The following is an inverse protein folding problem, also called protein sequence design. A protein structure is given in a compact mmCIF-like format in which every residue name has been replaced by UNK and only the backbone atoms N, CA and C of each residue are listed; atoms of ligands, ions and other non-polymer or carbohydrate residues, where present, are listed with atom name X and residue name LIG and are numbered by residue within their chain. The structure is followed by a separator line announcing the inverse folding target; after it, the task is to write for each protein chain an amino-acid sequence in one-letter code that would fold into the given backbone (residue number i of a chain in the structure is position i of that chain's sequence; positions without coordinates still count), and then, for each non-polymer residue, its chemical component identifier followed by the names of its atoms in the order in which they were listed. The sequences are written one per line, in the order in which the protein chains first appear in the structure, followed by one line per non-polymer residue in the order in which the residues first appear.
data_IF_981643788463
#
_entry.id   IF_981643788463
#
_cell.length_a   1.000
_cell.length_b   1.000
_cell.length_c   1.000
_cell.angle_alpha   90.00
_cell.angle_beta   90.00
_cell.angle_gamma   90.00
#
_symmetry.space_group_name_H-M   'P 1'
#
loop_
_entity.id
_entity.type
_entity.pdbx_description
1 polymer ?
#
# COMPACT_ATOMS: atom_id res chain seq x y z
N UNK A 1 -38.64 -82.38 18.82
CA UNK A 1 -39.89 -81.35 18.56
C UNK A 1 -39.56 -80.48 19.23
N UNK A 2 -39.77 -79.33 18.59
CA UNK A 2 -40.41 -77.56 18.19
C UNK A 2 -38.65 -77.32 18.55
N UNK A 3 -39.19 -76.18 17.71
CA UNK A 3 -38.38 -75.05 17.53
C UNK A 3 -39.39 -74.02 18.33
N UNK A 4 -38.15 -73.50 18.17
CA UNK A 4 -38.92 -71.56 18.79
C UNK A 4 -37.91 -70.59 18.92
N UNK A 5 -37.19 -69.60 17.73
CA UNK A 5 -37.54 -68.23 17.48
C UNK A 5 -36.41 -67.58 18.52
N UNK A 6 -35.50 -66.89 18.12
CA UNK A 6 -34.98 -65.62 18.55
C UNK A 6 -34.37 -65.21 17.62
N UNK A 7 -35.50 -63.88 17.62
CA UNK A 7 -35.25 -62.46 16.72
C UNK A 7 -34.73 -61.69 17.59
N UNK A 8 -33.23 -60.96 17.12
CA UNK A 8 -32.49 -59.95 17.21
C UNK A 8 -31.10 -59.57 16.19
N UNK A 9 -31.74 -59.64 15.32
CA UNK A 9 -30.81 -58.76 13.89
C UNK A 9 -31.29 -57.10 14.41
N UNK A 10 -30.44 -56.25 15.19
CA UNK A 10 -29.75 -55.02 14.84
C UNK A 10 -28.64 -54.85 14.29
N UNK A 11 -28.82 -54.92 12.92
CA UNK A 11 -28.08 -54.16 12.15
C UNK A 11 -28.30 -52.63 12.44
N UNK A 12 -26.96 -52.05 13.24
CA UNK A 12 -26.86 -50.87 13.14
C UNK A 12 -25.84 -50.54 12.28
N UNK A 13 -26.43 -49.64 11.39
CA UNK A 13 -25.81 -48.39 10.78
C UNK A 13 -24.86 -47.89 11.10
N UNK A 14 -23.56 -48.44 11.18
CA UNK A 14 -22.27 -47.71 10.89
C UNK A 14 -22.29 -46.93 9.46
N UNK A 15 -22.71 -46.24 9.25
CA UNK A 15 -22.69 -45.20 7.72
C UNK A 15 -21.70 -44.28 8.58
N UNK A 16 -20.39 -44.26 8.27
CA UNK A 16 -19.09 -43.32 8.24
C UNK A 16 -19.76 -42.01 7.95
N UNK A 17 -19.94 -40.83 8.97
CA UNK A 17 -20.14 -39.99 8.82
C UNK A 17 -18.83 -39.15 8.21
N UNK A 18 -18.78 -39.64 7.14
CA UNK A 18 -17.46 -38.49 6.26
C UNK A 18 -18.17 -36.85 6.05
N UNK A 19 -17.61 -36.33 7.11
CA UNK A 19 -17.62 -35.23 7.35
C UNK A 19 -17.07 -34.87 6.05
N UNK A 20 -17.84 -34.27 5.43
CA UNK A 20 -17.33 -33.22 3.85
C UNK A 20 -16.25 -32.18 5.03
N UNK A 21 -15.03 -32.30 5.18
CA UNK A 21 -14.73 -31.34 5.92
C UNK A 21 -14.51 -30.10 4.39
N UNK A 22 -15.07 -28.89 4.02
CA UNK A 22 -15.13 -28.52 3.40
C UNK A 22 -13.89 -28.05 2.74
N UNK A 23 -13.03 -28.40 2.27
CA UNK A 23 -11.60 -28.31 1.98
C UNK A 23 -11.41 -26.60 1.50
N UNK A 24 -10.84 -25.98 2.84
CA UNK A 24 -10.01 -24.42 2.91
C UNK A 24 -9.69 -23.99 1.58
N UNK A 25 -10.63 -23.38 0.83
CA UNK A 25 -9.52 -22.56 -0.29
C UNK A 25 -8.37 -22.23 -0.04
N UNK A 26 -7.59 -22.16 -1.20
CA UNK A 26 -6.59 -21.01 -1.28
C UNK A 26 -6.09 -19.61 -0.76
N UNK A 27 -7.68 -18.73 -1.27
CA UNK A 27 -8.01 -17.57 -1.38
C UNK A 27 -8.60 -17.41 0.44
N UNK A 28 -9.27 -18.81 0.73
CA UNK A 28 -9.61 -18.57 2.14
C UNK A 28 -9.14 -18.58 3.34
N UNK A 29 -7.69 -19.64 3.07
CA UNK A 29 -6.73 -20.15 4.34
C UNK A 29 -5.50 -18.39 3.86
N UNK A 30 -5.56 -18.22 2.62
CA UNK A 30 -4.46 -16.48 2.56
C UNK A 30 -4.84 -15.31 3.31
N UNK A 31 -6.62 -15.07 3.73
CA UNK A 31 -7.09 -14.12 3.88
C UNK A 31 -7.37 -14.37 5.36
N UNK A 32 -7.69 -15.59 6.15
CA UNK A 32 -7.57 -15.81 7.74
C UNK A 32 -6.42 -15.81 8.10
N UNK A 33 -4.93 -16.07 7.22
CA UNK A 33 -3.24 -16.08 7.33
C UNK A 33 -3.01 -14.27 7.55
N UNK A 34 -3.49 -13.35 6.56
CA UNK A 34 -2.71 -12.57 6.66
C UNK A 34 -3.71 -11.64 8.02
N UNK A 35 -5.42 -12.31 8.32
CA UNK A 35 -6.43 -11.88 9.66
C UNK A 35 -5.22 -11.54 10.67
N UNK A 36 -5.10 -13.43 10.80
CA UNK A 36 -4.23 -13.56 12.25
C UNK A 36 -2.80 -13.34 12.08
N UNK A 37 -1.93 -12.76 11.67
CA UNK A 37 -0.72 -12.18 11.39
C UNK A 37 -0.84 -10.26 11.93
N UNK A 38 -2.15 -9.51 10.96
CA UNK A 38 -2.39 -8.23 11.40
C UNK A 38 -2.55 -8.22 12.70
N UNK A 39 -3.78 -9.36 13.19
CA UNK A 39 -4.06 -9.43 14.72
C UNK A 39 -2.98 -9.41 15.45
N UNK A 40 -2.03 -9.84 14.88
CA UNK A 40 -0.81 -10.07 15.64
C UNK A 40 -0.26 -11.85 16.68
N UNK A 41 -1.63 -12.57 15.85
CA UNK A 41 -1.91 -13.62 16.47
C UNK A 41 -0.88 -14.73 15.56
N UNK A 42 0.08 -14.50 16.38
CA UNK A 42 1.37 -15.72 15.98
C UNK A 42 1.24 -17.01 15.73
N UNK A 43 0.43 -17.23 16.81
CA UNK A 43 0.46 -18.82 16.91
C UNK A 43 -0.91 -19.59 16.14
N UNK A 44 -1.98 -18.55 16.01
CA UNK A 44 -3.27 -19.01 15.07
C UNK A 44 -2.83 -18.98 13.44
N UNK A 45 -1.63 -17.55 13.07
CA UNK A 45 -1.05 -17.49 11.78
C UNK A 45 -0.33 -18.71 11.56
N UNK A 46 0.88 -19.15 12.75
CA UNK A 46 1.39 -20.52 12.67
C UNK A 46 0.88 -22.12 12.47
N UNK A 47 -0.49 -22.17 12.58
CA UNK A 47 -1.10 -23.32 12.48
C UNK A 47 -1.46 -23.33 10.35
N UNK A 48 -1.44 -21.87 10.44
CA UNK A 48 -2.22 -21.74 8.74
C UNK A 48 -1.06 -21.88 8.05
N UNK A 49 0.31 -21.74 8.30
CA UNK A 49 1.46 -21.67 7.88
C UNK A 49 2.40 -23.39 7.68
N UNK A 50 3.32 -23.40 6.54
CA UNK A 50 4.26 -24.87 6.84
C UNK A 50 5.31 -24.63 7.90
N UNK A 51 5.94 -25.80 8.26
CA UNK A 51 6.97 -26.06 9.02
C UNK A 51 8.02 -24.73 9.08
N UNK A 52 8.13 -24.79 7.52
CA UNK A 52 9.60 -23.82 7.20
C UNK A 52 9.10 -22.40 7.54
N UNK A 53 8.41 -21.95 7.59
CA UNK A 53 7.53 -20.68 8.26
C UNK A 53 7.84 -20.14 9.37
N UNK A 54 7.90 -21.66 10.84
CA UNK A 54 7.73 -20.75 11.92
C UNK A 54 8.44 -20.34 12.39
N UNK A 55 10.08 -20.65 12.25
CA UNK A 55 11.43 -19.53 12.58
C UNK A 55 11.28 -18.22 12.38
N UNK A 56 10.45 -18.29 10.75
CA UNK A 56 10.43 -16.80 10.47
C UNK A 56 9.32 -16.07 11.42
N UNK A 57 7.83 -16.50 11.68
CA UNK A 57 7.14 -16.12 12.72
C UNK A 57 7.24 -15.85 13.83
N UNK A 58 8.23 -16.94 13.95
CA UNK A 58 8.85 -16.55 15.52
C UNK A 58 9.66 -15.00 15.85
N UNK A 59 10.76 -15.23 14.70
CA UNK A 59 11.88 -13.99 14.81
C UNK A 59 11.33 -13.07 14.37
N UNK A 60 9.62 -12.78 13.52
CA UNK A 60 9.53 -11.11 13.99
C UNK A 60 8.37 -10.81 14.54
N UNK A 61 8.09 -11.84 15.43
CA UNK A 61 7.54 -11.62 16.82
C UNK A 61 8.20 -11.02 18.38
N UNK A 62 9.53 -11.88 17.75
CA UNK A 62 10.33 -10.93 19.18
C UNK A 62 11.06 -9.72 18.52
N UNK A 63 11.57 -9.17 17.07
CA UNK A 63 11.34 -7.92 16.86
C UNK A 63 10.52 -7.34 16.88
N UNK A 64 9.29 -7.35 17.18
CA UNK A 64 8.04 -6.69 16.99
C UNK A 64 8.25 -6.17 18.91
N UNK A 65 8.84 -7.66 19.63
CA UNK A 65 8.13 -7.40 21.18
C UNK A 65 9.48 -6.54 21.43
N UNK A 66 10.59 -6.83 20.63
CA UNK A 66 12.02 -5.50 20.94
C UNK A 66 12.07 -4.25 20.95
N UNK A 67 10.53 -3.27 20.41
CA UNK A 67 9.98 -2.63 20.02
C UNK A 67 9.05 -1.81 20.88
N UNK A 68 7.81 -2.90 20.72
CA UNK A 68 6.52 -2.35 21.82
C UNK A 68 5.81 -3.91 22.14
N UNK A 69 5.26 -4.04 23.49
CA UNK A 69 4.62 -4.69 23.27
C UNK A 69 3.54 -5.48 22.59
N UNK A 70 3.10 -6.37 22.57
CA UNK A 70 2.15 -7.05 20.97
C UNK A 70 0.79 -6.87 21.63
N UNK A 71 0.64 -6.71 22.99
CA UNK A 71 -0.74 -6.34 23.57
C UNK A 71 -1.36 -5.12 23.16
N UNK A 72 0.16 -4.32 23.47
CA UNK A 72 -0.27 -2.64 23.50
C UNK A 72 -0.56 -2.25 21.88
N UNK A 73 0.52 -3.46 20.75
CA UNK A 73 0.21 -3.24 19.50
C UNK A 73 -1.28 -3.45 19.04
N UNK A 74 -1.79 -4.74 19.45
CA UNK A 74 -2.89 -5.06 19.11
C UNK A 74 -4.04 -4.22 19.47
N UNK A 75 -3.93 -3.41 20.79
CA UNK A 75 -5.25 -2.35 21.19
C UNK A 75 -5.07 -1.42 20.19
N UNK A 76 -3.70 -1.01 19.54
CA UNK A 76 -3.74 0.41 18.31
C UNK A 76 -4.61 -0.49 17.32
N UNK A 77 -4.09 -1.73 16.83
CA UNK A 77 -5.04 -2.46 15.42
C UNK A 77 -6.66 -2.41 15.45
N UNK A 78 -6.56 -2.55 16.68
CA UNK A 78 -8.37 -2.86 16.84
C UNK A 78 -9.69 -2.26 15.59
N UNK A 79 -9.23 -0.65 15.49
CA UNK A 79 -10.07 0.41 14.77
C UNK A 79 -10.11 -0.62 13.50
N UNK A 80 -9.01 -1.92 12.93
CA UNK A 80 -9.53 -1.60 11.17
C UNK A 80 -8.92 -2.82 10.87
N UNK A 81 -9.60 -3.91 9.82
CA UNK A 81 -9.70 -5.33 9.52
C UNK A 81 -8.39 -5.16 8.76
N UNK A 82 -8.04 -6.39 8.83
CA UNK A 82 -7.19 -6.47 7.81
C UNK A 82 -7.63 -6.15 6.03
N UNK A 83 -8.95 -7.95 5.79
CA UNK A 83 -9.53 -7.38 4.49
C UNK A 83 -10.12 -5.70 4.08
N UNK A 84 -10.04 -4.36 4.97
CA UNK A 84 -10.03 -3.24 4.85
C UNK A 84 -8.61 -2.80 4.43
N UNK A 85 -7.51 -3.12 4.68
CA UNK A 85 -6.32 -2.95 4.61
C UNK A 85 -5.51 -3.37 3.60
N UNK A 86 -5.97 -4.42 3.38
CA UNK A 86 -5.24 -5.35 2.08
C UNK A 86 -6.04 -5.65 1.51
N UNK A 87 -7.43 -5.08 1.39
CA UNK A 87 -8.37 -5.81 -0.03
C UNK A 87 -8.60 -7.20 -0.09
N UNK A 88 -8.33 -7.87 0.61
CA UNK A 88 -8.00 -9.59 0.71
C UNK A 88 -9.00 -10.10 -0.02
N UNK A 89 -10.46 -9.32 -0.26
CA UNK A 89 -11.74 -9.54 -1.13
C UNK A 89 -11.56 -9.84 -2.68
N UNK A 90 -10.10 -9.25 -2.73
CA UNK A 90 -10.03 -8.46 -4.16
C UNK A 90 -9.04 -9.93 -4.67
N UNK A 91 -8.42 -10.33 -3.61
CA UNK A 91 -7.88 -11.76 -4.25
C UNK A 91 -7.54 -12.66 -5.39
N UNK A 92 -7.07 -12.95 -6.05
CA UNK A 92 -7.04 -13.54 -7.09
C UNK A 92 -5.92 -15.13 -6.94
N UNK A 93 -6.85 -16.04 -7.53
CA UNK A 93 -5.86 -17.59 -7.38
C UNK A 93 -5.01 -17.48 -8.60
N UNK A 94 -3.88 -18.24 -8.48
CA UNK A 94 -3.09 -18.28 -9.95
C UNK A 94 -2.10 -19.79 -9.79
N UNK A 95 -2.36 -20.75 -10.36
CA UNK A 95 -1.09 -21.90 -10.28
C UNK A 95 -2.06 -23.62 -10.15
N UNK A 96 -1.04 -24.60 -10.07
CA UNK A 96 -2.04 -25.47 -10.59
C UNK A 96 -1.10 -26.79 -9.85
N UNK A 97 -1.75 -28.03 -9.19
CA UNK A 97 -0.87 -29.19 -8.41
C UNK A 97 -1.21 -28.70 -6.84
N UNK A 98 -0.02 -29.00 -6.37
CA UNK A 98 0.62 -28.58 -4.91
C UNK A 98 1.18 -27.15 -4.70
N UNK A 99 0.92 -26.11 -5.78
CA UNK A 99 1.41 -25.42 -5.05
C UNK A 99 0.29 -23.63 -6.28
N UNK A 100 0.09 -22.89 -5.56
CA UNK A 100 -0.96 -21.73 -5.77
C UNK A 100 -0.31 -20.66 -5.27
N UNK A 101 -0.29 -19.33 -6.02
CA UNK A 101 -0.28 -18.16 -5.68
C UNK A 101 -1.35 -17.76 -5.52
N UNK A 102 -2.05 -16.43 -4.64
CA UNK A 102 -2.79 -15.72 -3.87
C UNK A 102 -2.16 -14.52 -3.77
N UNK A 103 -2.89 -13.72 -5.03
CA UNK A 103 -2.49 -12.36 -4.57
C UNK A 103 -3.08 -11.38 -5.07
N UNK A 104 -2.66 -9.95 -4.54
CA UNK A 104 -3.56 -8.67 -5.49
C UNK A 104 -2.22 -7.73 -5.59
N UNK A 105 -2.90 -6.74 -6.19
CA UNK A 105 -2.10 -4.99 -6.02
C UNK A 105 -1.13 -4.83 -5.02
N UNK A 106 -1.45 -5.48 -3.71
CA UNK A 106 -0.52 -5.45 -2.64
C UNK A 106 0.37 -6.38 -1.54
N UNK A 107 -0.46 -7.74 -1.97
CA UNK A 107 0.28 -9.01 -1.31
C UNK A 107 0.04 -9.85 -2.31
N UNK A 108 1.45 -10.82 -2.82
CA UNK A 108 1.52 -11.88 -3.17
C UNK A 108 1.89 -12.89 -1.65
N UNK A 109 1.13 -13.80 -2.02
CA UNK A 109 1.11 -15.06 -0.69
C UNK A 109 1.16 -16.27 -1.45
N UNK A 110 1.91 -17.06 -1.30
CA UNK A 110 2.34 -18.72 -1.41
C UNK A 110 1.99 -19.50 -0.78
N UNK A 111 1.38 -20.48 -1.64
CA UNK A 111 0.31 -21.02 -0.66
C UNK A 111 0.88 -22.92 -1.63
N UNK A 112 1.26 -23.74 -0.32
CA UNK A 112 2.46 -24.89 -0.91
C UNK A 112 0.80 -26.41 -0.02
N UNK A 113 0.64 -27.19 -0.71
CA UNK A 113 0.04 -28.08 -0.51
C UNK A 113 0.60 -29.43 0.31
N UNK A 114 0.85 -29.28 1.85
CA UNK A 114 1.48 -29.96 2.76
C UNK A 114 0.57 -31.18 3.63
N UNK A 115 0.95 -32.18 3.60
CA UNK A 115 0.05 -33.46 3.88
C UNK A 115 -1.50 -33.45 3.38
N UNK A 116 -1.45 -33.45 2.35
CA UNK A 116 -2.94 -32.60 1.97
C UNK A 116 -3.64 -31.70 2.11
N UNK A 117 -3.50 -30.52 2.84
CA UNK A 117 -4.04 -29.84 3.27
C UNK A 117 -2.89 -28.43 2.60
N UNK A 118 -3.92 -27.25 2.56
CA UNK A 118 -2.84 -25.78 2.21
C UNK A 118 -3.13 -25.41 3.34
N UNK A 119 -1.27 -24.58 2.76
CA UNK A 119 -0.43 -24.22 4.00
C UNK A 119 0.26 -23.23 3.47
N UNK A 120 0.40 -22.20 4.14
CA UNK A 120 1.32 -20.89 3.59
C UNK A 120 2.46 -20.82 3.63
N UNK A 121 3.26 -21.20 2.57
CA UNK A 121 4.70 -21.00 2.53
C UNK A 121 5.15 -19.20 2.50
N UNK A 122 5.24 -18.66 3.79
CA UNK A 122 5.16 -17.50 4.24
C UNK A 122 6.30 -16.70 3.85
N UNK A 123 6.67 -15.80 3.21
CA UNK A 123 7.76 -14.95 2.91
C UNK A 123 8.61 -14.50 3.91
N UNK A 124 9.44 -13.83 3.87
CA UNK A 124 10.20 -12.82 4.86
C UNK A 124 9.37 -11.49 4.37
N UNK A 125 9.07 -11.28 3.09
CA UNK A 125 8.57 -10.05 2.78
C UNK A 125 7.20 -9.84 3.31
N UNK A 126 6.46 -10.70 2.71
CA UNK A 126 4.90 -10.90 3.28
C UNK A 126 4.84 -10.91 4.91
N UNK A 127 5.21 -11.48 5.70
CA UNK A 127 5.48 -11.21 6.97
C UNK A 127 5.76 -9.84 7.49
N UNK A 128 6.96 -9.28 6.98
CA UNK A 128 6.64 -7.96 7.31
C UNK A 128 6.37 -7.00 6.85
N UNK A 129 5.62 -7.26 6.00
CA UNK A 129 4.71 -6.21 4.93
C UNK A 129 3.54 -6.06 6.26
N UNK A 130 2.99 -7.25 6.43
CA UNK A 130 1.82 -7.73 7.61
C UNK A 130 2.15 -7.13 8.95
N UNK A 131 2.91 -7.57 9.19
CA UNK A 131 3.66 -7.43 10.75
C UNK A 131 3.78 -5.59 11.11
N UNK A 132 4.90 -4.83 9.86
CA UNK A 132 4.65 -4.18 10.40
C UNK A 132 4.04 -2.59 9.39
N UNK A 133 2.96 -3.08 8.81
CA UNK A 133 2.18 -2.62 7.82
C UNK A 133 1.78 -0.87 8.88
N UNK A 134 1.37 -1.21 10.11
CA UNK A 134 0.99 0.36 10.82
C UNK A 134 2.31 1.71 10.84
N UNK A 135 3.85 0.71 10.40
CA UNK A 135 4.78 1.71 10.96
C UNK A 135 4.81 2.13 9.10
N UNK A 136 5.06 1.40 8.35
CA UNK A 136 5.31 1.38 6.86
C UNK A 136 3.82 2.90 6.49
N UNK A 137 2.87 2.51 6.93
CA UNK A 137 1.25 3.65 6.37
C UNK A 137 2.24 4.90 6.66
N UNK A 138 2.08 4.56 8.57
CA UNK A 138 2.91 6.15 8.87
C UNK A 138 3.88 6.95 8.03
N UNK A 139 4.80 5.98 7.75
CA UNK A 139 6.03 6.54 7.06
C UNK A 139 6.10 7.13 5.82
N UNK A 140 5.02 6.53 5.03
CA UNK A 140 4.30 6.67 3.64
C UNK A 140 3.46 7.81 3.39
N UNK A 141 2.70 7.89 4.72
CA UNK A 141 1.53 9.28 4.94
C UNK A 141 2.48 10.19 5.17
N UNK A 142 3.38 10.53 5.85
CA UNK A 142 4.61 11.18 6.23
C UNK A 142 5.53 12.00 5.19
N UNK A 143 6.05 10.78 4.35
CA UNK A 143 6.55 11.44 3.31
C UNK A 143 5.61 11.87 1.85
N UNK A 144 4.50 11.57 1.95
CA UNK A 144 3.45 11.99 1.23
C UNK A 144 3.26 13.25 1.39
N UNK A 145 2.98 13.67 2.72
CA UNK A 145 2.51 14.74 3.30
C UNK A 145 3.88 15.84 3.04
N UNK A 146 4.91 15.46 3.14
CA UNK A 146 6.22 16.20 2.66
C UNK A 146 6.21 16.74 1.29
N UNK A 147 6.03 15.50 0.31
CA UNK A 147 5.97 15.89 -0.66
C UNK A 147 4.84 16.45 -1.44
N UNK A 148 3.89 16.71 -0.49
CA UNK A 148 2.26 17.60 -1.73
C UNK A 148 2.54 19.19 -0.78
N UNK A 149 3.50 18.81 0.57
CA UNK A 149 3.49 20.72 0.80
C UNK A 149 4.87 21.39 0.06
N UNK A 150 5.84 20.11 -0.71
CA UNK A 150 6.44 21.04 -1.62
C UNK A 150 6.37 21.03 -3.01
N UNK A 151 5.16 20.39 -3.44
CA UNK A 151 4.28 20.85 -4.15
C UNK A 151 3.85 21.50 -4.29
N UNK A 152 2.80 21.93 -3.18
CA UNK A 152 1.96 23.33 -3.02
C UNK A 152 2.35 24.07 -3.10
N UNK A 153 3.70 24.31 -2.19
CA UNK A 153 4.89 25.62 -2.34
C UNK A 153 5.42 25.76 -3.60
N UNK A 154 5.61 24.80 -4.26
CA UNK A 154 5.73 25.34 -5.79
C UNK A 154 4.98 26.16 -6.73
N UNK A 155 3.37 25.39 -6.59
CA UNK A 155 2.32 25.89 -7.06
C UNK A 155 2.08 27.23 -6.28
N UNK A 156 2.12 27.74 -5.63
CA UNK A 156 1.96 29.05 -4.33
C UNK A 156 3.07 29.84 -5.08
N UNK A 157 4.23 29.54 -5.52
CA UNK A 157 5.18 30.76 -5.93
C UNK A 157 5.53 30.91 -7.28
N UNK A 158 4.94 29.67 -8.07
CA UNK A 158 4.47 30.26 -9.74
C UNK A 158 2.83 30.89 -9.52
N UNK A 159 2.09 31.04 -8.83
CA UNK A 159 0.90 32.15 -8.71
C UNK A 159 1.25 33.18 -8.48
N UNK A 160 2.41 33.19 -7.28
CA UNK A 160 2.78 34.55 -7.25
C UNK A 160 3.67 35.62 -8.32
N UNK A 161 4.35 34.77 -8.85
CA UNK A 161 5.70 35.05 -10.04
C UNK A 161 4.29 35.17 -11.08
N UNK A 162 3.17 34.78 -11.67
CA UNK A 162 2.34 35.13 -12.77
C UNK A 162 1.64 35.99 -12.32
N UNK A 163 1.26 36.66 -10.91
CA UNK A 163 0.81 37.78 -10.77
C UNK A 163 1.81 39.29 -10.32
N UNK A 164 3.11 38.68 -10.23
CA UNK A 164 3.97 39.42 -10.54
C UNK A 164 4.32 40.34 -11.77
N UNK A 165 3.89 39.44 -13.01
CA UNK A 165 4.61 39.32 -14.31
C UNK A 165 3.28 40.33 -15.19
N UNK A 166 2.04 39.86 -14.51
CA UNK A 166 0.85 40.17 -15.49
C UNK A 166 0.59 41.76 -14.52
N UNK A 167 1.02 42.03 -13.25
CA UNK A 167 1.14 43.70 -12.81
C UNK A 167 2.09 44.19 -13.31
N UNK A 168 3.23 43.61 -14.37
CA UNK A 168 3.90 44.75 -14.95
C UNK A 168 3.82 44.62 -16.70
N UNK A 169 2.50 43.86 -17.31
CA UNK A 169 1.79 44.30 -17.94
C UNK A 169 2.73 43.02 -19.41
N UNK A 170 3.33 42.10 -18.57
CA UNK A 170 3.97 40.96 -19.75
C UNK A 170 2.67 40.12 -20.00
N UNK A 171 2.29 39.92 -21.46
CA UNK A 171 1.46 39.30 -21.80
C UNK A 171 1.91 37.83 -22.87
N UNK A 172 3.07 37.18 -22.71
CA UNK A 172 3.65 36.15 -23.41
C UNK A 172 2.60 34.92 -23.33
N UNK A 173 2.17 34.31 -24.46
CA UNK A 173 1.11 33.28 -24.41
C UNK A 173 2.05 31.83 -23.71
N UNK A 174 3.40 32.15 -23.51
CA UNK A 174 3.89 30.39 -22.60
C UNK A 174 3.05 31.05 -21.02
N UNK A 175 2.93 32.22 -20.85
CA UNK A 175 2.69 32.59 -19.38
C UNK A 175 1.03 32.05 -18.93
N UNK A 176 -0.08 31.97 -20.25
CA UNK A 176 -0.82 31.92 -19.96
C UNK A 176 -1.18 29.83 -20.30
N UNK A 177 -0.16 29.01 -20.44
CA UNK A 177 0.02 27.86 -20.12
C UNK A 177 0.24 27.35 -19.09
N UNK A 178 1.38 28.04 -18.15
CA UNK A 178 1.60 28.27 -16.91
C UNK A 178 0.90 28.50 -16.32
N UNK A 179 -0.01 29.62 -16.17
CA UNK A 179 -1.27 30.20 -15.55
C UNK A 179 -2.26 28.64 -15.26
N UNK A 180 -2.72 28.45 -16.59
CA UNK A 180 -3.69 27.27 -16.64
C UNK A 180 -2.55 26.06 -15.79
N UNK A 181 -1.41 25.37 -15.37
CA UNK A 181 -1.51 24.24 -15.12
C UNK A 181 -1.39 24.67 -14.02
N UNK A 182 -0.68 25.69 -13.33
CA UNK A 182 -0.77 26.26 -11.66
C UNK A 182 -1.85 26.40 -10.98
N UNK A 183 -3.40 26.33 -11.70
CA UNK A 183 -4.50 26.25 -11.71
C UNK A 183 -5.25 24.81 -11.78
N UNK A 184 -4.79 24.04 -12.17
CA UNK A 184 -4.87 22.63 -12.35
C UNK A 184 -4.28 22.01 -11.39
N UNK A 185 -3.18 22.56 -10.85
CA UNK A 185 -2.45 22.22 -9.61
C UNK A 185 -3.85 22.51 -8.20
N UNK A 186 -3.59 23.59 -8.36
CA UNK A 186 -3.91 24.11 -7.31
C UNK A 186 -5.55 23.65 -6.87
N UNK A 187 -6.29 22.78 -7.70
CA UNK A 187 -7.59 22.00 -7.87
C UNK A 187 -7.15 20.79 -7.61
N UNK A 188 -6.19 20.37 -7.58
CA UNK A 188 -5.78 19.08 -7.77
C UNK A 188 -6.30 18.32 -6.26
N UNK A 189 -6.93 17.16 -6.00
CA UNK A 189 -7.00 16.05 -5.21
C UNK A 189 -5.64 15.05 -5.02
N UNK A 190 -5.67 14.85 -3.96
CA UNK A 190 -4.89 13.63 -3.69
C UNK A 190 -5.06 12.93 -2.13
N UNK A 191 -6.80 12.37 -2.30
CA UNK A 191 -7.02 11.15 -0.86
C UNK A 191 -7.07 9.63 -1.42
N UNK A 192 -7.16 9.67 -3.11
CA UNK A 192 -7.20 8.16 -3.17
C UNK A 192 -5.68 8.03 -3.75
N UNK A 193 -4.98 6.57 -4.24
CA UNK A 193 -4.30 6.31 -4.90
C UNK A 193 -4.48 7.32 -6.39
N UNK A 194 -5.50 7.05 -7.42
CA UNK A 194 -5.38 7.50 -8.60
C UNK A 194 -5.22 9.28 -8.27
N UNK A 195 -5.96 9.88 -7.45
CA UNK A 195 -5.95 11.38 -7.12
C UNK A 195 -4.45 11.65 -7.07
N UNK A 196 -3.62 10.92 -6.04
CA UNK A 196 -2.13 10.79 -6.09
C UNK A 196 -1.44 10.99 -7.28
N UNK A 197 -1.78 10.10 -7.98
CA UNK A 197 -0.82 9.52 -9.29
C UNK A 197 -1.25 10.85 -10.30
N UNK A 198 -2.39 11.50 -9.90
CA UNK A 198 -2.96 12.37 -11.32
C UNK A 198 -2.40 13.85 -10.92
N UNK A 199 -2.34 14.03 -9.71
CA UNK A 199 -1.20 15.25 -8.55
C UNK A 199 0.02 15.65 -9.02
N UNK A 200 0.40 13.76 -8.99
CA UNK A 200 1.89 14.19 -9.61
C UNK A 200 2.06 14.29 -11.08
N UNK A 201 1.02 13.84 -11.95
CA UNK A 201 1.34 14.22 -13.29
C UNK A 201 1.22 15.44 -13.49
N UNK A 202 0.39 16.16 -12.75
CA UNK A 202 0.33 17.66 -12.85
C UNK A 202 1.22 18.29 -12.61
N UNK A 203 1.81 18.23 -11.17
CA UNK A 203 3.13 18.89 -11.08
C UNK A 203 4.27 18.56 -12.26
N UNK A 204 4.29 17.40 -12.48
CA UNK A 204 5.13 17.00 -13.62
C UNK A 204 4.90 18.50 -14.78
N UNK A 205 3.50 18.14 -15.37
CA UNK A 205 3.52 19.26 -15.77
C UNK A 205 3.32 20.94 -16.17
N UNK A 206 3.70 20.86 -14.60
CA UNK A 206 3.80 22.46 -14.20
C UNK A 206 5.35 22.48 -14.27
N UNK A 207 6.38 21.82 -14.14
CA UNK A 207 7.65 21.98 -14.14
C UNK A 207 7.66 21.94 -15.60
N UNK A 208 7.27 21.09 -16.30
CA UNK A 208 7.69 21.42 -17.80
C UNK A 208 7.48 22.34 -18.44
N UNK A 209 6.35 23.36 -17.94
CA UNK A 209 5.60 24.44 -18.36
C UNK A 209 6.68 25.74 -17.81
N UNK A 210 7.22 25.40 -16.71
CA UNK A 210 8.15 26.38 -15.66
C UNK A 210 9.23 27.13 -16.66
N UNK A 211 10.54 26.52 -16.80
CA UNK A 211 11.23 26.69 -17.89
C UNK A 211 11.20 27.56 -19.20
N UNK A 212 10.06 27.38 -19.61
CA UNK A 212 9.67 28.42 -20.79
C UNK A 212 8.51 29.72 -20.20
N UNK A 213 8.34 29.17 -18.86
CA UNK A 213 7.61 30.62 -18.65
C UNK A 213 8.72 31.82 -18.14
N UNK A 214 9.63 30.75 -17.01
CA UNK A 214 10.76 31.88 -16.39
C UNK A 214 11.52 32.57 -17.96
N UNK A 215 11.97 32.36 -18.94
CA UNK A 215 12.97 32.39 -19.77
C UNK A 215 12.82 33.88 -20.48
N UNK A 216 11.65 34.45 -19.92
CA UNK A 216 11.31 36.10 -20.25
C UNK A 216 12.47 36.82 -19.61
N UNK A 217 12.08 36.25 -18.03
CA UNK A 217 12.09 36.99 -16.82
C UNK A 217 13.83 36.94 -16.88
N UNK A 218 14.67 35.51 -17.23
CA UNK A 218 15.68 35.58 -17.07
C UNK A 218 16.75 36.28 -18.13
N UNK A 219 15.78 36.74 -18.91
CA UNK A 219 16.39 38.16 -20.17
C UNK A 219 16.31 39.30 -19.86
N UNK A 220 15.72 39.60 -18.59
CA UNK A 220 15.59 40.75 -18.01
C UNK A 220 15.67 40.70 -16.72
N UNK A 221 17.12 41.85 -16.74
CA UNK A 221 18.03 41.96 -15.75
C UNK A 221 17.07 42.06 -14.43
N UNK A 222 15.97 41.98 -13.54
CA UNK A 222 15.36 42.10 -12.49
C UNK A 222 15.52 41.98 -11.31
N UNK A 223 16.46 41.78 -10.08
CA UNK A 223 16.27 40.98 -8.92
C UNK A 223 15.21 40.80 -8.33
N UNK A 224 14.40 40.93 -8.17
CA UNK A 224 12.95 40.13 -7.87
C UNK A 224 12.67 38.93 -8.19
N UNK A 225 12.86 39.51 -9.72
CA UNK A 225 12.47 37.76 -10.08
C UNK A 225 13.43 36.86 -10.14
N UNK A 226 14.93 37.18 -10.21
CA UNK A 226 16.16 35.93 -10.00
C UNK A 226 15.75 35.38 -8.72
N UNK A 227 15.37 36.38 -7.46
CA UNK A 227 14.60 35.63 -6.67
C UNK A 227 13.86 34.23 -6.42
N UNK A 228 12.58 34.48 -7.25
CA UNK A 228 11.93 33.59 -7.56
C UNK A 228 12.21 32.31 -8.23
N UNK A 229 13.30 32.64 -9.18
CA UNK A 229 13.74 31.24 -9.90
C UNK A 229 14.52 30.97 -9.36
N UNK A 230 15.44 31.67 -8.10
CA UNK A 230 16.07 30.44 -7.00
C UNK A 230 15.25 29.74 -6.19
N UNK A 231 13.82 30.18 -5.39
CA UNK A 231 13.27 29.73 -5.37
C UNK A 231 12.73 28.71 -5.79
N UNK A 232 12.41 28.56 -6.79
CA UNK A 232 11.67 27.19 -7.59
C UNK A 232 12.88 26.61 -7.92
N UNK A 233 13.97 26.88 -7.80
CA UNK A 233 15.26 25.38 -8.38
C UNK A 233 15.34 25.29 -6.81
N UNK A 234 15.49 25.73 -5.54
CA UNK A 234 15.81 24.93 -4.70
C UNK A 234 14.20 24.03 -4.55
N UNK A 235 12.87 24.58 -4.58
CA UNK A 235 11.72 23.75 -4.28
C UNK A 235 12.04 22.35 -5.73
N UNK A 236 12.02 22.42 -6.68
CA UNK A 236 12.49 21.58 -7.13
C UNK A 236 13.84 20.82 -7.07
N UNK A 237 14.61 21.07 -6.31
CA UNK A 237 15.43 20.08 -5.45
C UNK A 237 14.78 18.98 -4.64
N UNK A 238 14.37 20.11 -3.79
CA UNK A 238 13.23 19.28 -2.46
C UNK A 238 12.39 18.71 -3.17
N UNK A 239 11.77 18.56 -4.12
CA UNK A 239 10.48 17.75 -4.41
C UNK A 239 11.26 16.45 -5.20
N UNK A 240 12.10 16.55 -5.79
CA UNK A 240 13.07 15.60 -6.38
C UNK A 240 13.58 14.51 -5.53
N UNK A 241 14.07 14.82 -4.33
CA UNK A 241 14.20 14.21 -2.81
C UNK A 241 13.20 13.42 -2.47
N UNK A 242 12.14 14.39 -2.18
CA UNK A 242 10.89 13.97 -1.61
C UNK A 242 10.61 13.29 -2.24
N UNK A 243 10.54 13.30 -3.54
CA UNK A 243 9.77 11.91 -4.17
C UNK A 243 10.47 10.48 -4.21
N UNK A 244 12.21 10.81 -3.84
CA UNK A 244 12.50 9.49 -3.52
C UNK A 244 12.22 8.49 -2.54
N UNK A 245 11.96 9.19 -1.31
CA UNK A 245 11.76 9.02 0.22
C UNK A 245 10.07 8.58 0.05
N UNK A 246 9.28 9.32 -0.83
CA UNK A 246 7.83 8.74 -0.70
C UNK A 246 8.12 7.86 -1.53
N UNK A 247 9.11 7.28 -2.95
CA UNK A 247 8.73 5.89 -3.22
C UNK A 247 9.54 5.02 -2.45
N UNK A 248 10.43 4.75 -1.93
CA UNK A 248 10.78 3.91 -0.86
C UNK A 248 9.84 3.77 0.49
N UNK A 249 8.85 4.59 0.58
CA UNK A 249 8.14 4.50 1.52
C UNK A 249 7.10 3.51 0.92
N UNK A 250 6.46 3.84 0.17
CA UNK A 250 5.25 2.92 -0.71
C UNK A 250 5.88 1.98 -0.82
N UNK A 251 6.68 1.31 -1.76
CA UNK A 251 7.38 0.07 -1.84
C UNK A 251 6.74 -0.68 -0.67
N UNK A 252 7.39 0.06 0.74
CA UNK A 252 7.14 -0.81 1.91
C UNK A 252 5.62 -0.64 2.34
N UNK A 253 5.18 -0.07 2.19
CA UNK A 253 4.02 0.50 3.30
C UNK A 253 2.60 -0.92 2.37
N UNK A 254 2.68 -1.20 1.02
CA UNK A 254 1.76 -1.52 0.39
C UNK A 254 -0.02 -1.58 0.41
N UNK A 255 -0.09 -0.16 1.01
CA UNK A 255 -0.74 0.68 0.80
C UNK A 255 -1.83 1.12 -0.14
N UNK A 256 -3.28 0.62 -0.35
CA UNK A 256 -4.51 1.12 -1.22
C UNK A 256 -3.99 2.55 -1.92
N UNK A 257 -4.19 2.79 -1.13
CA UNK A 257 -4.07 4.66 -1.33
C UNK A 257 -3.06 5.21 -1.69
N UNK A 258 -1.68 4.20 -1.26
CA UNK A 258 -0.23 5.12 -1.42
C UNK A 258 0.46 4.32 -2.43
N UNK A 259 0.09 4.96 -3.98
CA UNK A 259 0.90 3.78 -5.33
C UNK A 259 2.21 4.41 -4.84
N UNK A 260 2.81 3.38 -5.40
CA UNK A 260 4.15 3.33 -6.30
C UNK A 260 4.09 4.49 -7.36
N UNK A 261 4.74 5.52 -7.09
CA UNK A 261 4.35 6.81 -8.22
C UNK A 261 5.82 6.34 -9.44
N UNK A 262 5.35 6.79 -10.63
CA UNK A 262 6.78 6.80 -11.86
C UNK A 262 7.81 7.71 -11.59
#
# INVERSE_FOLDING_TARGET
MNRTFYLLGAALLSGGLFSCQQQQTPKALATEFVQQLYALDFDEAGKLATADAQPLLQQSRQQLESRVKIDEERARRSGTTAETLFDTQTFIESGSGDDVVVQNNQLRINLHKQDGAWKVAAAADLVDAVVNYPVYTEAVRSAWTNLQAECDKRTRLVQDYLTLVANRGDNNPELAGLQAAARDCAAAKAGTAAERADYIARQDRLEALLDKGLSPALNASADFTLNYIVQLSDVKKSITGLRRQYATAAVRAHGKDFPVLP
#
